data_IF_685105608014
#
_entry.id   IF_685105608014
#
_cell.length_a   1.000
_cell.length_b   1.000
_cell.length_c   1.000
_cell.angle_alpha   90.00
_cell.angle_beta   90.00
_cell.angle_gamma   90.00
#
_symmetry.space_group_name_H-M   'P 1'
#
loop_
_entity.id
_entity.type
_entity.pdbx_description
1 polymer ?
#
# COMPACT_ATOMS: atom_id res chain seq x y z
N UNK A 1 1.74 5.92 -7.07
CA UNK A 1 0.33 6.02 -7.36
C UNK A 1 0.01 5.31 -8.58
N UNK A 2 -1.56 4.68 -8.60
CA UNK A 2 -1.79 3.99 -9.31
C UNK A 2 -2.75 4.67 -10.24
N UNK A 3 -3.38 3.41 -11.45
CA UNK A 3 -4.36 3.81 -11.85
C UNK A 3 -5.93 4.07 -11.58
N UNK A 4 -6.52 4.97 -11.91
CA UNK A 4 -8.03 5.59 -11.65
C UNK A 4 -8.75 4.20 -11.33
N UNK A 5 -9.58 3.33 -10.17
CA UNK A 5 -9.97 2.30 -10.06
C UNK A 5 -9.42 1.06 -9.34
N UNK A 6 -8.26 1.51 -9.10
CA UNK A 6 -7.23 0.17 -8.30
C UNK A 6 -6.96 0.29 -7.19
N UNK A 7 -7.34 1.91 -6.52
CA UNK A 7 -7.91 2.41 -5.29
C UNK A 7 -8.94 0.96 -4.37
N UNK A 8 -10.26 0.82 -4.71
CA UNK A 8 -11.20 -0.03 -4.62
C UNK A 8 -10.73 -0.85 -5.24
N UNK A 9 -10.14 -1.41 -6.07
CA UNK A 9 -10.16 -3.20 -7.11
C UNK A 9 -11.19 -3.11 -8.02
N UNK A 10 -11.39 -2.17 -8.68
CA UNK A 10 -11.59 -2.69 -10.43
C UNK A 10 -11.01 -3.00 -11.17
N UNK A 11 -10.93 -3.94 -11.67
CA UNK A 11 -10.47 -4.76 -12.22
C UNK A 11 -11.30 -4.69 -14.16
N UNK A 12 -10.32 -4.23 -14.73
CA UNK A 12 -11.00 -4.11 -16.22
C UNK A 12 -9.62 -3.65 -17.02
N UNK A 13 -9.96 -4.00 -18.76
CA UNK A 13 -8.75 -4.00 -19.46
C UNK A 13 -8.53 -1.85 -19.79
N UNK A 14 -6.97 -1.84 -19.73
CA UNK A 14 -6.77 -0.45 -19.62
C UNK A 14 -6.83 -0.03 -21.40
N UNK A 15 -8.01 0.76 -21.39
CA UNK A 15 -7.71 1.14 -22.88
C UNK A 15 -7.80 2.62 -23.70
N UNK A 16 -7.32 3.33 -24.68
CA UNK A 16 -7.04 4.32 -24.83
C UNK A 16 -8.10 5.34 -25.21
N UNK A 17 -8.39 6.00 -24.23
CA UNK A 17 -9.43 6.74 -24.22
C UNK A 17 -10.12 7.12 -22.90
N UNK A 18 -11.81 7.66 -22.92
CA UNK A 18 -12.51 7.81 -21.78
C UNK A 18 -12.80 5.90 -21.33
N UNK A 19 -12.42 5.92 -19.98
CA UNK A 19 -13.00 4.66 -19.57
C UNK A 19 -13.95 5.07 -17.99
N UNK A 20 -15.13 4.73 -18.23
CA UNK A 20 -15.89 4.87 -16.78
C UNK A 20 -15.41 4.62 -15.65
N UNK A 21 -15.35 4.94 -14.51
CA UNK A 21 -15.08 3.99 -13.16
C UNK A 21 -16.78 3.21 -12.92
N UNK A 22 -16.51 2.05 -12.56
CA UNK A 22 -17.47 1.14 -11.80
C UNK A 22 -17.59 1.71 -10.10
N UNK A 23 -18.22 2.79 -10.36
CA UNK A 23 -18.61 3.33 -8.86
C UNK A 23 -19.22 2.60 -8.06
N UNK A 24 -19.84 1.83 -8.15
CA UNK A 24 -20.90 0.73 -7.68
C UNK A 24 -19.76 -0.14 -6.69
N UNK A 25 -18.52 -0.65 -7.04
CA UNK A 25 -17.54 -1.25 -6.39
C UNK A 25 -17.34 -0.29 -4.86
N UNK A 26 -17.45 0.84 -4.82
CA UNK A 26 -17.45 1.45 -3.24
C UNK A 26 -19.02 1.56 -2.82
N UNK A 27 -20.08 1.21 -2.70
CA UNK A 27 -20.77 0.62 -2.16
C UNK A 27 -21.01 0.08 -1.20
N UNK A 28 -20.64 0.51 0.28
CA UNK A 28 -20.40 -0.30 1.79
C UNK A 28 -21.54 -1.63 1.33
N UNK A 29 -23.08 -0.95 1.31
CA UNK A 29 -23.89 -2.58 1.38
C UNK A 29 -23.28 -3.57 0.25
N UNK A 30 -22.62 -3.61 -0.82
CA UNK A 30 -22.92 -4.29 -1.46
C UNK A 30 -21.53 -5.33 -1.92
N UNK A 31 -20.30 -4.55 -1.83
CA UNK A 31 -19.15 -4.42 -1.82
C UNK A 31 -17.98 -4.23 -0.76
N UNK A 32 -18.00 -5.19 -0.05
CA UNK A 32 -17.26 -4.98 1.74
C UNK A 32 -15.78 -4.69 1.83
N UNK A 33 -15.21 -6.00 0.64
CA UNK A 33 -13.96 -6.37 0.20
C UNK A 33 -13.29 -4.94 -0.20
N UNK A 34 -14.16 -4.68 -1.24
CA UNK A 34 -13.58 -3.20 -1.97
C UNK A 34 -13.54 -2.13 -1.07
N UNK A 35 -14.55 -1.68 -0.51
CA UNK A 35 -14.88 -0.99 0.41
C UNK A 35 -13.39 -1.33 1.76
N UNK A 36 -13.09 -2.37 1.88
CA UNK A 36 -11.70 -2.73 2.67
C UNK A 36 -10.31 -2.25 2.31
N UNK A 37 -10.71 -2.84 0.51
CA UNK A 37 -9.41 -2.16 -0.14
C UNK A 37 -9.37 -0.15 -0.13
N UNK A 38 -10.56 0.17 -0.54
CA UNK A 38 -10.14 1.46 -0.30
C UNK A 38 -10.13 2.27 1.43
N UNK A 39 -10.11 1.72 2.02
CA UNK A 39 -10.19 2.04 3.20
C UNK A 39 -8.55 1.96 3.62
N UNK A 40 -7.91 1.01 2.98
CA UNK A 40 -6.88 0.44 3.32
C UNK A 40 -5.73 1.87 2.47
N UNK A 41 -5.81 1.61 1.08
CA UNK A 41 -5.44 2.64 0.37
C UNK A 41 -5.69 4.05 1.26
N UNK A 42 -6.63 3.98 1.31
CA UNK A 42 -6.73 5.89 2.30
C UNK A 42 -5.76 5.59 3.65
N UNK A 43 -5.68 5.02 3.93
CA UNK A 43 -4.99 5.15 5.39
C UNK A 43 -3.15 5.16 4.99
N UNK A 44 -3.22 4.09 3.95
CA UNK A 44 -1.62 3.84 3.38
C UNK A 44 -1.32 5.81 2.88
N UNK A 45 -2.30 6.28 2.48
CA UNK A 45 -1.79 7.48 1.81
C UNK A 45 -1.73 8.76 3.25
N UNK A 46 -2.37 8.50 4.45
CA UNK A 46 -2.07 8.82 5.25
C UNK A 46 -1.06 8.33 5.88
N UNK A 47 -0.97 7.59 6.21
CA UNK A 47 0.51 6.95 6.71
C UNK A 47 1.78 7.55 6.14
N UNK A 48 1.65 7.90 4.71
CA UNK A 48 2.54 8.75 3.60
C UNK A 48 2.77 10.57 4.43
N UNK A 49 1.43 10.56 4.42
CA UNK A 49 1.09 12.20 4.82
C UNK A 49 2.17 12.61 6.23
N UNK A 50 1.65 11.78 6.93
CA UNK A 50 2.18 12.12 8.35
C UNK A 50 3.74 11.77 8.68
N UNK A 51 4.04 10.67 8.06
CA UNK A 51 5.48 10.13 8.23
C UNK A 51 6.00 10.27 7.11
N UNK A 52 6.05 11.62 6.73
CA UNK A 52 6.75 12.22 5.43
C UNK A 52 8.23 12.52 4.97
N UNK A 53 8.39 12.74 6.63
CA UNK A 53 9.86 13.05 6.40
C UNK A 53 11.03 11.62 6.11
N UNK A 54 10.12 10.49 6.64
CA UNK A 54 10.92 9.03 6.10
C UNK A 54 11.10 8.96 5.24
N UNK A 55 9.57 9.09 4.80
CA UNK A 55 8.53 7.99 3.28
C UNK A 55 8.76 8.89 2.19
N UNK A 56 8.98 9.98 2.14
CA UNK A 56 9.67 10.58 1.11
C UNK A 56 11.15 10.78 1.22
N UNK A 57 12.52 10.70 1.88
CA UNK A 57 13.96 10.77 2.03
C UNK A 57 14.15 9.60 0.87
N UNK A 58 15.56 9.83 0.71
CA UNK A 58 16.22 9.00 0.06
C UNK A 58 17.01 7.56 1.40
N UNK A 59 16.95 7.70 2.32
CA UNK A 59 17.54 7.03 3.22
C UNK A 59 16.76 5.64 3.44
N UNK A 60 17.28 4.30 2.89
CA UNK A 60 16.24 3.52 3.26
C UNK A 60 18.24 2.03 3.66
N UNK A 61 17.28 1.15 4.65
CA UNK A 61 18.06 0.11 5.23
C UNK A 61 17.40 -1.31 4.89
N UNK A 62 17.81 -2.11 4.30
CA UNK A 62 17.83 -3.20 4.72
C UNK A 62 18.10 -4.29 5.44
N UNK A 63 17.22 -5.02 6.39
CA UNK A 63 18.44 -5.68 7.16
C UNK A 63 17.52 -6.94 7.33
N UNK A 64 16.89 -6.95 6.67
CA UNK A 64 16.35 -9.13 6.63
C UNK A 64 15.55 -8.90 5.61
N UNK A 65 16.13 -10.00 4.74
CA UNK A 65 15.40 -11.21 3.72
C UNK A 65 15.41 -12.81 3.81
N UNK A 66 14.60 -13.06 3.95
CA UNK A 66 14.17 -14.83 3.67
C UNK A 66 13.75 -14.76 2.68
N UNK A 67 14.06 -15.76 1.72
CA UNK A 67 13.37 -16.25 0.56
C UNK A 67 12.82 -17.65 0.93
N UNK A 68 12.99 -18.57 2.32
CA UNK A 68 12.67 -19.69 2.10
C UNK A 68 10.86 -19.47 3.39
N UNK A 69 10.82 -18.41 3.66
CA UNK A 69 9.82 -18.05 4.64
C UNK A 69 8.80 -16.82 3.90
N UNK A 70 9.76 -16.09 2.93
CA UNK A 70 9.11 -15.03 1.85
C UNK A 70 8.65 -13.62 2.82
N UNK A 71 9.35 -13.79 3.56
CA UNK A 71 9.33 -11.83 4.21
C UNK A 71 11.21 -10.96 3.98
N UNK A 72 10.50 -10.20 3.94
CA UNK A 72 11.56 -8.91 3.70
C UNK A 72 10.93 -7.33 4.18
N UNK A 73 12.26 -7.55 5.26
CA UNK A 73 12.16 -6.07 5.94
C UNK A 73 13.13 -4.63 5.73
N UNK A 74 12.63 -3.60 5.86
CA UNK A 74 13.72 -2.31 5.48
C UNK A 74 13.12 -1.33 6.55
N UNK A 75 14.05 -0.60 6.64
CA UNK A 75 13.93 0.81 7.31
C UNK A 75 14.27 2.19 6.60
N UNK A 76 12.88 2.82 6.84
CA UNK A 76 12.87 4.21 6.47
C UNK A 76 13.37 5.46 7.43
N UNK A 77 14.14 6.29 7.41
CA UNK A 77 14.17 7.46 8.47
C UNK A 77 14.58 8.71 7.77
N UNK A 78 14.85 9.68 8.40
CA UNK A 78 14.96 11.16 8.18
C UNK A 78 16.58 11.03 8.34
N UNK A 79 16.99 12.88 7.66
CA UNK A 79 18.50 12.54 8.05
C UNK A 79 18.86 13.10 9.29
N UNK A 80 17.73 13.42 10.45
CA UNK A 80 17.97 13.95 11.30
C UNK A 80 17.55 12.65 11.94
N UNK A 81 16.97 11.91 11.95
CA UNK A 81 16.79 10.69 12.52
C UNK A 81 15.52 10.79 13.70
N UNK A 82 14.23 11.63 13.12
CA UNK A 82 13.52 12.35 13.96
C UNK A 82 12.21 11.32 13.51
N UNK A 83 12.12 10.52 12.43
CA UNK A 83 11.24 10.09 11.43
C UNK A 83 11.74 8.98 11.50
N UNK A 84 10.68 7.85 11.74
CA UNK A 84 11.60 6.07 11.50
C UNK A 84 10.28 5.59 11.00
N UNK A 85 10.20 4.41 9.88
CA UNK A 85 9.51 3.56 10.09
C UNK A 85 9.95 2.16 9.15
N UNK A 86 9.67 1.47 10.17
CA UNK A 86 10.24 -0.76 9.53
C UNK A 86 8.87 -0.87 8.50
N UNK A 87 9.47 -1.38 7.51
CA UNK A 87 7.97 -2.23 6.93
C UNK A 87 8.90 -3.40 6.76
N UNK A 88 7.69 -4.25 7.29
CA UNK A 88 7.51 -5.27 7.10
C UNK A 88 6.57 -6.35 6.08
N UNK A 89 7.14 -7.02 4.85
CA UNK A 89 6.59 -7.47 3.81
C UNK A 89 6.58 -8.86 4.28
N UNK A 90 5.51 -9.72 3.93
CA UNK A 90 5.12 -10.49 4.12
C UNK A 90 4.53 -11.54 3.02
N UNK A 91 5.18 -12.26 1.76
CA UNK A 91 4.63 -12.48 0.71
C UNK A 91 4.38 -14.69 0.97
N UNK A 92 4.34 -14.78 2.42
CA UNK A 92 3.89 -16.33 2.43
C UNK A 92 2.42 -16.48 2.64
N UNK A 93 1.81 -17.23 2.45
CA UNK A 93 0.27 -17.30 2.39
C UNK A 93 -0.18 -17.63 4.01
N UNK A 94 0.81 -17.35 4.82
CA UNK A 94 0.48 -17.63 5.90
C UNK A 94 0.86 -16.59 7.35
N UNK A 95 -0.36 -16.09 7.68
CA UNK A 95 0.08 -15.15 8.51
C UNK A 95 0.90 -15.11 9.54
N UNK A 96 2.06 -14.00 9.53
CA UNK A 96 3.03 -13.64 10.93
C UNK A 96 2.10 -13.93 12.27
N UNK A 97 2.66 -14.90 13.25
CA UNK A 97 2.01 -15.26 14.24
C UNK A 97 2.85 -14.21 15.53
#
# INVERSE_FOLDING_TARGET
>A
IGWMGEEFGEEKEKIIGESKLQWELIETEKYEFNQQMFNYWCNMFRLRHEHKLCLKSDNLDFFFEDRIVQVFAYHRYDNAKTDHIIVIINWARQNLK
#
